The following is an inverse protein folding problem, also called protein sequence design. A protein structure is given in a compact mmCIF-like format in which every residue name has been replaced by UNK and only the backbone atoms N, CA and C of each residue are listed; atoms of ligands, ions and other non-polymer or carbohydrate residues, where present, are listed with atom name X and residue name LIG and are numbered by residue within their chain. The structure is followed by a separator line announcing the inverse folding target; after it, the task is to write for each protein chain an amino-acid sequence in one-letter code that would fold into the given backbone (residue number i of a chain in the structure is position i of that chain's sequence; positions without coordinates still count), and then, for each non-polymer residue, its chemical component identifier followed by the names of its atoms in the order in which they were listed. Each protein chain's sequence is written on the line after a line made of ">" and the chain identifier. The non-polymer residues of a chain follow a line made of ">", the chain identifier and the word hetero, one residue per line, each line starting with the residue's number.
data_IF_008825137988
#
_entry.id   IF_008825137988
#
_cell.length_a   1.000
_cell.length_b   1.000
_cell.length_c   1.000
_cell.angle_alpha   90.00
_cell.angle_beta   90.00
_cell.angle_gamma   90.00
#
_symmetry.space_group_name_H-M   'P 1'
#
loop_
_entity.id
_entity.type
_entity.pdbx_description
1 polymer ?
#
# COMPACT_ATOMS: atom_id res chain seq x y z
N UNK A 1 16.73 -68.19 23.65
CA UNK A 1 15.01 -69.39 24.20
C UNK A 1 14.20 -69.66 23.31
N UNK A 2 14.40 -71.23 22.81
CA UNK A 2 13.89 -72.33 23.14
C UNK A 2 12.44 -72.35 23.47
N UNK A 3 11.45 -72.83 23.04
CA UNK A 3 10.48 -73.72 23.21
C UNK A 3 8.74 -73.07 22.02
N UNK A 4 9.12 -73.92 20.79
CA UNK A 4 8.15 -74.66 21.08
C UNK A 4 6.80 -75.41 21.52
N UNK A 5 5.99 -74.93 20.50
CA UNK A 5 4.23 -75.88 21.36
C UNK A 5 3.93 -75.64 19.67
N UNK A 6 4.10 -77.18 19.29
CA UNK A 6 3.29 -77.79 18.06
C UNK A 6 2.42 -78.81 19.29
N UNK A 7 1.04 -78.43 18.70
CA UNK A 7 0.00 -79.87 18.56
C UNK A 7 -1.26 -79.56 17.56
N UNK A 8 -0.79 -81.09 17.07
CA UNK A 8 -1.54 -81.32 16.06
C UNK A 8 -2.74 -81.96 16.87
N UNK A 9 -4.54 -81.79 16.49
CA UNK A 9 -5.16 -82.42 16.19
C UNK A 9 -6.00 -82.57 15.50
N UNK A 10 -6.11 -83.12 14.37
CA UNK A 10 -7.00 -84.07 13.37
C UNK A 10 -8.51 -84.18 13.91
N UNK A 11 -9.33 -83.57 13.19
CA UNK A 11 -11.15 -84.30 13.06
C UNK A 11 -11.92 -84.11 12.02
N UNK A 12 -11.71 -84.97 11.05
CA UNK A 12 -12.31 -84.89 10.05
C UNK A 12 -13.85 -85.68 10.41
N UNK A 13 -14.55 -84.61 10.06
CA UNK A 13 -16.18 -85.31 10.16
C UNK A 13 -16.86 -84.92 8.86
N UNK A 14 -16.91 -85.68 7.88
CA UNK A 14 -17.95 -85.65 6.37
C UNK A 14 -19.39 -85.35 6.90
N UNK A 15 -19.75 -84.49 7.37
CA UNK A 15 -21.04 -84.22 7.27
C UNK A 15 -21.73 -83.16 6.19
N UNK A 16 -22.95 -83.76 5.35
CA UNK A 16 -23.14 -83.56 4.72
C UNK A 16 -23.55 -82.11 3.47
N UNK A 17 -22.68 -81.76 2.47
CA UNK A 17 -22.88 -80.46 1.28
C UNK A 17 -24.66 -80.58 1.40
N UNK A 18 -25.30 -79.95 2.57
CA UNK A 18 -26.33 -78.90 1.95
C UNK A 18 -26.15 -77.88 1.42
N UNK A 19 -26.43 -77.51 0.51
CA UNK A 19 -26.12 -76.77 -0.28
C UNK A 19 -27.18 -75.17 0.34
N UNK A 20 -27.28 -74.46 1.22
CA UNK A 20 -27.34 -73.53 1.75
C UNK A 20 -26.91 -72.83 0.44
N UNK A 21 -27.82 -72.14 -0.35
CA UNK A 21 -27.76 -70.89 -1.18
C UNK A 21 -27.98 -69.47 -0.08
N UNK A 22 -26.56 -69.21 0.54
CA UNK A 22 -26.85 -68.11 1.02
C UNK A 22 -27.19 -66.61 0.06
N UNK A 23 -28.71 -66.79 0.15
CA UNK A 23 -29.03 -65.67 -1.03
C UNK A 23 -28.52 -64.32 -0.13
N UNK A 24 -27.05 -63.62 -0.60
CA UNK A 24 -26.31 -62.97 0.06
C UNK A 24 -27.65 -61.73 -0.21
N UNK A 25 -28.25 -61.27 0.64
CA UNK A 25 -29.49 -59.83 0.66
C UNK A 25 -28.81 -59.37 -0.21
N UNK A 26 -29.12 -58.85 -1.04
CA UNK A 26 -28.55 -57.66 -2.57
C UNK A 26 -27.46 -56.60 -1.68
N UNK A 27 -26.60 -56.61 -1.64
CA UNK A 27 -25.78 -55.69 -0.62
C UNK A 27 -26.64 -54.24 -1.88
N UNK A 28 -27.52 -54.05 -0.37
CA UNK A 28 -27.62 -52.30 -2.13
C UNK A 28 -25.99 -51.98 -1.43
N UNK A 29 -25.30 -51.69 -2.80
CA UNK A 29 -24.13 -50.81 -2.80
C UNK A 29 -24.62 -49.50 -2.54
N UNK A 30 -24.06 -49.07 -1.57
CA UNK A 30 -24.09 -47.35 -1.29
C UNK A 30 -23.69 -46.99 -2.87
N UNK A 31 -24.42 -46.48 -3.34
CA UNK A 31 -23.80 -45.87 -4.83
C UNK A 31 -22.61 -44.77 -4.23
N UNK A 32 -21.27 -44.50 -4.47
CA UNK A 32 -20.11 -44.09 -4.23
C UNK A 32 -20.87 -42.76 -4.85
N UNK A 33 -20.46 -41.84 -4.40
CA UNK A 33 -20.81 -40.31 -4.55
C UNK A 33 -19.59 -39.80 -4.98
N UNK A 34 -19.91 -39.36 -6.66
CA UNK A 34 -18.85 -38.81 -7.67
C UNK A 34 -18.82 -37.24 -7.32
N UNK A 35 -17.20 -37.21 -6.95
CA UNK A 35 -16.85 -35.80 -6.91
C UNK A 35 -16.70 -34.92 -7.26
N UNK A 36 -16.79 -35.08 -9.19
CA UNK A 36 -16.80 -34.44 -9.84
C UNK A 36 -18.10 -33.27 -9.99
N UNK A 37 -19.15 -33.95 -8.94
CA UNK A 37 -20.15 -33.43 -8.79
C UNK A 37 -20.17 -31.86 -7.41
N UNK A 38 -19.31 -32.27 -6.92
CA UNK A 38 -18.57 -31.70 -6.19
C UNK A 38 -17.68 -29.84 -6.74
N UNK A 39 -17.17 -30.17 -7.94
CA UNK A 39 -16.59 -29.18 -8.57
C UNK A 39 -17.54 -28.37 -9.62
N UNK A 40 -18.49 -29.49 -10.29
CA UNK A 40 -19.52 -28.17 -10.70
C UNK A 40 -20.16 -27.55 -9.90
N UNK A 41 -20.65 -27.93 -8.71
CA UNK A 41 -21.07 -27.23 -7.63
C UNK A 41 -20.54 -25.71 -7.70
N UNK A 42 -19.17 -25.74 -7.20
CA UNK A 42 -17.91 -25.44 -6.31
C UNK A 42 -17.23 -24.34 -7.13
N UNK A 43 -17.38 -23.65 -8.31
CA UNK A 43 -16.06 -23.03 -9.28
C UNK A 43 -15.09 -22.61 -8.61
N UNK A 44 -15.49 -22.21 -7.33
CA UNK A 44 -14.48 -21.97 -6.63
C UNK A 44 -14.31 -22.30 -4.84
N UNK A 45 -12.72 -22.39 -4.78
CA UNK A 45 -12.85 -22.68 -2.81
C UNK A 45 -11.93 -21.71 -2.43
N UNK A 46 -12.40 -21.13 -1.14
CA UNK A 46 -11.55 -20.43 -0.60
C UNK A 46 -11.06 -21.11 0.99
N UNK A 47 -9.81 -21.34 0.68
CA UNK A 47 -9.19 -22.25 1.90
C UNK A 47 -8.57 -21.06 2.83
N UNK A 48 -8.19 -21.42 4.50
CA UNK A 48 -8.06 -20.78 4.96
C UNK A 48 -6.74 -19.46 5.02
N UNK A 49 -5.85 -20.44 4.36
CA UNK A 49 -4.58 -19.67 3.93
C UNK A 49 -4.48 -20.71 2.47
N UNK A 50 -3.27 -20.06 1.85
CA UNK A 50 -2.57 -20.87 0.80
C UNK A 50 -1.78 -21.95 0.81
N UNK A 51 -1.50 -22.56 1.96
CA UNK A 51 -1.03 -23.85 1.83
C UNK A 51 -1.60 -25.49 1.34
N UNK A 52 -0.96 -26.30 1.14
CA UNK A 52 -1.82 -27.32 0.56
C UNK A 52 -3.03 -28.07 1.57
N UNK A 53 -2.39 -27.52 2.75
CA UNK A 53 -3.13 -28.51 4.09
C UNK A 53 -4.73 -27.87 3.73
N UNK A 54 -4.65 -26.22 4.13
CA UNK A 54 -5.75 -25.54 4.11
C UNK A 54 -6.63 -25.75 3.00
N UNK A 55 -5.94 -26.04 1.69
CA UNK A 55 -6.59 -26.14 -0.13
C UNK A 55 -7.29 -27.38 0.36
N UNK A 56 -6.89 -28.76 0.69
CA UNK A 56 -7.55 -29.96 0.91
C UNK A 56 -8.59 -29.95 2.33
N UNK A 57 -8.22 -29.29 3.38
CA UNK A 57 -9.17 -29.18 4.31
C UNK A 57 -10.65 -28.33 3.80
N UNK A 58 -10.71 -27.22 2.62
CA UNK A 58 -11.67 -26.87 2.02
C UNK A 58 -12.31 -27.80 1.17
N UNK A 59 -11.13 -28.48 0.51
CA UNK A 59 -11.74 -29.43 -0.74
C UNK A 59 -13.06 -30.51 -0.01
N UNK A 60 -12.18 -30.94 1.14
CA UNK A 60 -12.77 -32.17 1.92
C UNK A 60 -14.15 -31.77 2.84
N UNK A 61 -14.22 -30.55 3.50
CA UNK A 61 -15.26 -29.64 3.98
C UNK A 61 -16.34 -29.53 2.60
N UNK A 62 -16.03 -29.36 1.99
CA UNK A 62 -17.01 -29.10 0.65
C UNK A 62 -17.91 -30.18 0.37
N UNK A 63 -17.04 -31.29 0.34
CA UNK A 63 -17.54 -32.65 -0.19
C UNK A 63 -18.09 -32.80 1.05
N UNK A 64 -17.81 -33.19 2.32
CA UNK A 64 -18.60 -33.12 3.50
C UNK A 64 -19.85 -32.36 3.73
N UNK A 65 -20.00 -31.20 3.27
CA UNK A 65 -21.40 -30.27 3.24
C UNK A 65 -22.12 -30.67 2.04
N UNK A 66 -21.89 -31.29 1.24
CA UNK A 66 -22.47 -31.12 -0.18
C UNK A 66 -22.91 -32.43 -0.02
N UNK A 67 -22.67 -33.75 0.16
CA UNK A 67 -23.10 -34.85 0.35
C UNK A 67 -23.62 -35.68 1.54
N UNK A 68 -23.58 -34.88 2.31
CA UNK A 68 -23.25 -34.80 3.90
C UNK A 68 -23.50 -36.23 4.14
N UNK A 69 -21.90 -36.15 4.31
CA UNK A 69 -20.65 -37.89 4.63
C UNK A 69 -19.37 -36.72 5.57
N UNK A 70 -18.88 -38.09 5.43
CA UNK A 70 -17.18 -37.97 6.83
C UNK A 70 -16.06 -38.79 5.80
N UNK A 71 -15.76 -37.59 4.92
CA UNK A 71 -14.83 -37.80 3.93
C UNK A 71 -13.36 -37.70 4.88
N UNK A 72 -12.56 -38.92 4.60
CA UNK A 72 -11.02 -38.82 4.65
C UNK A 72 -9.53 -38.60 4.65
N UNK A 73 -8.83 -37.97 4.77
CA UNK A 73 -7.97 -37.84 3.53
C UNK A 73 -6.85 -39.03 3.67
N UNK A 74 -6.08 -39.60 2.78
CA UNK A 74 -5.36 -40.07 2.63
C UNK A 74 -6.48 -42.48 2.80
N UNK A 75 -6.98 -41.82 3.40
CA UNK A 75 -8.15 -42.91 3.38
C UNK A 75 -9.25 -43.19 2.17
N UNK A 76 -10.11 -41.95 1.59
CA UNK A 76 -10.91 -41.91 0.97
C UNK A 76 -10.56 -41.12 0.12
N UNK A 77 -9.62 -40.35 0.45
CA UNK A 77 -9.21 -38.78 -1.11
C UNK A 77 -8.01 -38.73 -1.30
N UNK A 78 -6.48 -38.93 -2.38
CA UNK A 78 -5.66 -38.23 -2.03
C UNK A 78 -5.68 -36.93 -2.82
N UNK A 79 -4.81 -35.99 -2.46
CA UNK A 79 -4.82 -34.59 -3.12
C UNK A 79 -3.40 -34.64 -4.25
N UNK A 80 -3.08 -34.42 -5.10
CA UNK A 80 -2.35 -33.90 -6.22
C UNK A 80 -2.14 -32.35 -7.03
N UNK A 81 -1.53 -32.65 -7.79
CA UNK A 81 -1.46 -31.39 -8.42
C UNK A 81 -1.43 -29.77 -8.19
N UNK A 82 -1.59 -29.57 -6.41
CA UNK A 82 -1.42 -28.39 -6.15
C UNK A 82 -0.59 -27.20 -6.76
N UNK A 83 -1.25 -26.47 -6.93
CA UNK A 83 -0.59 -24.86 -7.59
C UNK A 83 -1.31 -23.58 -6.39
N UNK A 84 -0.34 -23.15 -6.00
CA UNK A 84 -0.42 -21.95 -4.87
C UNK A 84 -1.14 -20.75 -5.28
N UNK A 85 -2.17 -20.07 -4.99
CA UNK A 85 -2.99 -18.98 -5.33
C UNK A 85 -2.11 -17.98 -5.29
N UNK A 86 -2.26 -16.56 -6.15
CA UNK A 86 -1.45 -15.56 -5.79
C UNK A 86 -2.16 -14.22 -6.30
N UNK A 87 -2.12 -13.53 -5.47
CA UNK A 87 -2.69 -12.24 -6.25
C UNK A 87 -3.11 -11.86 -8.01
N UNK A 88 -2.49 -12.77 -8.71
CA UNK A 88 -2.55 -12.65 -10.27
C UNK A 88 -3.43 -13.46 -10.54
N UNK A 89 -3.26 -14.89 -10.56
CA UNK A 89 -3.52 -16.11 -10.47
C UNK A 89 -4.57 -17.00 -9.37
N UNK A 90 -5.73 -17.60 -9.70
CA UNK A 90 -6.30 -18.52 -8.88
C UNK A 90 -5.62 -19.55 -8.52
N UNK A 91 -5.22 -20.15 -7.63
CA UNK A 91 -4.68 -21.82 -7.35
C UNK A 91 -5.20 -23.07 -7.88
N UNK A 92 -4.91 -24.13 -7.97
CA UNK A 92 -5.36 -25.61 -8.14
C UNK A 92 -5.21 -26.31 -7.36
N UNK A 93 -6.16 -27.54 -6.96
CA UNK A 93 -5.69 -28.69 -6.16
C UNK A 93 -6.96 -29.79 -6.85
N UNK A 94 -6.38 -31.24 -7.12
CA UNK A 94 -7.00 -32.04 -7.44
C UNK A 94 -7.07 -33.59 -6.54
N UNK A 95 -7.96 -33.53 -6.13
CA UNK A 95 -8.47 -34.54 -5.23
C UNK A 95 -9.01 -35.58 -6.62
N UNK A 96 -8.60 -37.30 -5.50
CA UNK A 96 -8.86 -38.22 -6.66
C UNK A 96 -9.28 -39.12 -5.23
N UNK A 97 -10.32 -40.11 -5.25
CA UNK A 97 -10.81 -41.06 -4.66
C UNK A 97 -10.20 -41.83 -4.32
N UNK A 98 -9.46 -42.79 -3.04
CA UNK A 98 -9.03 -43.65 -3.38
C UNK A 98 -9.69 -44.61 -3.71
N UNK A 99 -8.84 -45.84 -3.92
CA UNK A 99 -9.58 -47.21 -4.52
C UNK A 99 -10.36 -47.94 -3.54
N UNK A 100 -9.68 -47.68 -2.19
CA UNK A 100 -10.41 -48.47 -1.02
C UNK A 100 -11.85 -47.57 -0.69
N UNK A 101 -11.83 -46.11 -0.90
CA UNK A 101 -13.06 -45.53 -0.45
C UNK A 101 -14.06 -46.05 -0.71
N UNK A 102 -14.89 -46.26 0.15
CA UNK A 102 -16.54 -46.51 0.16
C UNK A 102 -17.44 -45.79 -0.19
N UNK A 103 -17.00 -44.18 0.26
CA UNK A 103 -18.11 -42.67 0.46
C UNK A 103 -17.63 -42.51 -1.02
N UNK A 104 -17.02 -42.37 -1.38
CA UNK A 104 -16.51 -41.62 -2.75
C UNK A 104 -15.89 -42.11 -3.91
N UNK A 105 -16.15 -41.47 -5.10
CA UNK A 105 -15.02 -42.01 -6.36
C UNK A 105 -15.09 -41.11 -7.19
N UNK A 106 -14.22 -41.25 -8.38
CA UNK A 106 -13.97 -39.93 -9.04
C UNK A 106 -12.57 -38.99 -8.96
N UNK A 107 -12.48 -37.93 -9.88
CA UNK A 107 -11.53 -37.10 -9.82
C UNK A 107 -12.03 -36.00 -9.40
N UNK A 108 -11.41 -34.82 -9.59
CA UNK A 108 -11.97 -33.25 -9.58
C UNK A 108 -10.96 -32.57 -9.20
N UNK A 109 -11.26 -31.53 -9.93
CA UNK A 109 -9.86 -30.07 -9.56
C UNK A 109 -10.78 -28.58 -9.14
N UNK A 110 -10.03 -28.56 -8.03
CA UNK A 110 -10.94 -27.92 -7.46
C UNK A 110 -9.79 -26.27 -7.83
N UNK A 111 -10.41 -24.94 -8.05
CA UNK A 111 -9.87 -23.42 -8.18
C UNK A 111 -9.84 -22.98 -6.84
N UNK A 112 -8.47 -22.30 -6.72
CA UNK A 112 -8.69 -21.95 -5.09
C UNK A 112 -8.35 -20.43 -5.45
N UNK A 113 -9.05 -19.61 -4.62
CA UNK A 113 -9.05 -18.22 -4.54
C UNK A 113 -7.76 -17.62 -3.67
N UNK A 114 -7.21 -16.97 -3.95
CA UNK A 114 -6.15 -15.90 -3.44
C UNK A 114 -6.66 -15.31 -1.79
N UNK A 115 -5.69 -16.27 -0.75
CA UNK A 115 -5.77 -15.27 0.57
C UNK A 115 -4.62 -14.38 0.73
N UNK A 116 -4.84 -12.93 0.83
CA UNK A 116 -3.59 -13.11 1.37
C UNK A 116 -3.31 -12.72 2.67
N UNK A 117 -2.00 -13.26 3.04
CA UNK A 117 -1.84 -13.70 4.07
C UNK A 117 -1.13 -12.82 5.45
N UNK A 118 -0.57 -11.28 4.13
CA UNK A 118 -0.21 -10.78 5.12
C UNK A 118 -0.52 -9.95 6.30
N UNK A 119 -0.34 -9.29 7.33
CA UNK A 119 -1.01 -8.87 8.33
C UNK A 119 -1.10 -7.40 8.09
N UNK A 120 -2.94 -7.11 8.19
CA UNK A 120 -3.14 -6.10 7.86
C UNK A 120 -2.87 -4.93 8.88
N UNK A 121 -2.10 -3.85 8.23
CA UNK A 121 -1.38 -2.45 9.13
C UNK A 121 -2.71 -1.90 10.24
N UNK A 122 -4.22 -1.52 9.84
CA UNK A 122 -5.36 -1.42 10.38
C UNK A 122 -5.02 -2.29 11.84
N UNK A 123 -4.62 -3.47 11.74
CA UNK A 123 -4.63 -4.39 13.44
C UNK A 123 -3.46 -3.74 13.83
N UNK A 124 -2.69 -2.80 13.82
CA UNK A 124 -1.64 -2.32 14.72
C UNK A 124 -1.86 -0.78 15.09
N UNK A 125 -2.30 -0.24 14.53
CA UNK A 125 -3.15 1.15 14.07
C UNK A 125 -4.51 1.14 15.07
N UNK A 126 -4.59 1.54 16.15
CA UNK A 126 -5.43 1.69 17.14
C UNK A 126 -5.93 3.22 17.17
N UNK A 127 -4.58 3.99 17.35
CA UNK A 127 -4.94 5.42 17.09
C UNK A 127 -5.57 6.33 15.91
N UNK A 128 -6.40 6.84 15.49
CA UNK A 128 -6.21 7.44 13.97
C UNK A 128 -6.96 8.82 14.02
N UNK A 129 -6.43 9.57 15.02
CA UNK A 129 -6.79 10.80 14.93
C UNK A 129 -5.12 11.53 15.73
N UNK A 130 -4.35 11.96 14.51
CA UNK A 130 -2.88 12.18 14.83
C UNK A 130 -3.06 13.69 15.30
N UNK A 131 -4.22 14.17 15.63
CA UNK A 131 -4.21 15.71 16.72
C UNK A 131 -3.23 16.73 15.54
N UNK A 132 -3.36 17.68 16.48
CA UNK A 132 -2.52 18.92 15.76
C UNK A 132 -1.23 18.70 15.70
N UNK A 133 -0.54 19.08 14.66
CA UNK A 133 1.04 18.71 14.13
C UNK A 133 1.62 19.90 13.61
N UNK A 134 2.79 19.92 13.42
CA UNK A 134 3.66 20.69 12.52
C UNK A 134 4.78 19.86 11.48
N UNK A 135 4.67 20.38 10.19
CA UNK A 135 5.95 19.44 9.42
C UNK A 135 6.37 20.96 8.85
N UNK A 136 8.05 20.14 7.82
CA UNK A 136 8.12 21.53 6.95
C UNK A 136 7.96 22.16 6.21
N UNK A 137 6.85 21.14 5.64
CA UNK A 137 6.21 21.72 4.27
C UNK A 137 4.78 22.48 4.35
N UNK A 138 4.13 22.14 3.22
CA UNK A 138 2.74 22.92 2.79
C UNK A 138 1.84 21.72 2.72
N UNK A 139 2.74 20.50 2.56
CA UNK A 139 2.22 19.05 2.97
C UNK A 139 3.02 18.12 3.55
N UNK A 140 2.85 17.27 4.41
CA UNK A 140 3.46 16.37 5.40
C UNK A 140 4.53 15.42 4.67
N UNK A 141 5.44 15.48 4.49
CA UNK A 141 6.27 14.19 4.12
C UNK A 141 6.02 12.78 4.41
N UNK A 142 6.41 11.71 3.87
CA UNK A 142 6.07 10.57 4.26
C UNK A 142 6.71 10.03 6.08
N UNK A 143 7.60 10.66 5.80
CA UNK A 143 8.53 10.11 7.05
C UNK A 143 8.17 10.98 8.30
N UNK A 144 7.67 12.36 8.25
CA UNK A 144 6.88 12.77 9.41
C UNK A 144 5.68 12.50 9.49
N UNK A 145 4.79 12.20 8.86
CA UNK A 145 3.50 11.51 9.21
C UNK A 145 3.70 9.65 9.76
N UNK A 146 4.55 9.36 9.47
CA UNK A 146 4.70 8.27 9.95
C UNK A 146 5.47 8.21 11.39
N UNK A 147 6.49 9.70 11.28
CA UNK A 147 6.65 9.93 13.19
C UNK A 147 5.48 10.21 13.55
N UNK A 148 4.62 11.04 13.03
CA UNK A 148 3.78 11.31 14.05
C UNK A 148 2.44 9.82 14.34
N UNK A 149 2.28 9.29 13.29
CA UNK A 149 1.79 7.66 13.65
C UNK A 149 2.14 7.08 14.73
N UNK A 150 3.47 6.66 15.20
CA UNK A 150 4.26 5.80 15.86
C UNK A 150 4.02 6.76 17.42
N UNK A 151 4.06 8.07 17.30
CA UNK A 151 3.89 9.30 18.20
C UNK A 151 2.37 8.40 19.20
N UNK A 152 1.87 8.39 18.40
CA UNK A 152 0.00 8.25 18.79
C UNK A 152 -0.03 6.94 18.57
N UNK A 153 1.03 5.66 18.34
CA UNK A 153 -0.01 4.35 18.41
C UNK A 153 1.91 3.66 18.94
N UNK A 154 2.01 3.35 20.56
CA UNK A 154 3.12 3.25 20.49
C UNK A 154 3.43 1.48 19.90
N UNK A 155 2.76 0.51 19.55
CA UNK A 155 3.21 -0.62 18.91
C UNK A 155 3.42 -0.10 17.82
N UNK A 156 3.00 0.59 16.86
CA UNK A 156 3.10 1.10 15.66
C UNK A 156 4.78 0.87 15.50
N UNK A 157 5.81 -0.31 14.85
CA UNK A 157 6.95 -0.10 14.89
C UNK A 157 6.90 0.23 13.04
N UNK A 158 6.57 0.05 12.23
CA UNK A 158 7.13 -0.38 10.77
C UNK A 158 7.89 1.24 10.52
N UNK A 159 8.57 0.72 9.08
CA UNK A 159 9.27 1.31 8.74
C UNK A 159 8.83 2.43 7.75
N UNK A 160 9.32 3.57 7.47
CA UNK A 160 8.26 4.75 6.71
C UNK A 160 8.48 4.22 5.20
N UNK A 161 9.53 3.52 4.76
CA UNK A 161 9.92 3.21 3.66
C UNK A 161 8.70 1.79 2.94
N UNK A 162 8.07 1.73 3.89
CA UNK A 162 7.17 0.55 3.69
C UNK A 162 5.26 1.16 3.34
N UNK A 163 5.74 2.46 3.11
CA UNK A 163 4.28 3.31 3.05
C UNK A 163 4.28 4.24 1.88
N UNK A 164 3.41 4.33 1.42
CA UNK A 164 2.78 5.78 0.30
C UNK A 164 1.93 6.36 0.60
N UNK A 165 1.71 7.67 0.12
CA UNK A 165 0.26 8.23 0.38
C UNK A 165 -0.76 7.38 -0.27
N UNK A 166 -2.02 7.71 -0.17
CA UNK A 166 -3.07 7.81 -0.98
C UNK A 166 -3.42 9.21 -1.24
N UNK A 167 -3.61 9.73 -2.84
CA UNK A 167 -3.41 10.86 -2.58
C UNK A 167 -2.45 11.82 -2.00
N UNK A 168 -2.41 12.88 -2.63
CA UNK A 168 -1.98 14.12 -1.88
C UNK A 168 -2.85 14.59 -0.57
N UNK A 169 -1.43 14.29 0.64
CA UNK A 169 -2.40 14.91 2.18
C UNK A 169 -3.15 16.12 2.01
N UNK A 170 -3.99 16.21 2.86
CA UNK A 170 -4.42 18.21 3.57
C UNK A 170 -4.22 18.18 4.81
N UNK A 171 -4.81 19.14 4.81
CA UNK A 171 -4.63 19.97 6.10
C UNK A 171 -5.15 19.13 7.25
N UNK A 172 -6.46 18.46 6.87
CA UNK A 172 -7.67 17.72 7.57
C UNK A 172 -7.69 15.97 7.79
N UNK A 173 -6.95 15.63 6.76
CA UNK A 173 -6.67 14.56 6.34
C UNK A 173 -5.64 13.47 5.32
N UNK A 174 -5.19 13.14 6.02
CA UNK A 174 -3.90 11.73 5.59
C UNK A 174 -4.54 10.50 5.36
N UNK A 175 -4.00 9.69 3.94
CA UNK A 175 -4.18 8.36 4.09
C UNK A 175 -2.83 7.98 3.28
N UNK A 176 -2.36 6.60 4.42
CA UNK A 176 -1.16 5.93 3.61
C UNK A 176 -1.78 4.47 3.15
N UNK A 177 -0.99 3.79 2.69
CA UNK A 177 -0.85 2.57 2.14
C UNK A 177 0.33 1.76 2.40
N UNK A 178 0.43 0.50 2.86
CA UNK A 178 1.43 -0.19 2.61
C UNK A 178 1.95 -0.44 1.08
N UNK A 179 3.10 -0.38 0.89
CA UNK A 179 3.56 -0.58 -0.92
C UNK A 179 3.39 -1.97 -1.01
N UNK A 180 2.92 -2.36 -2.76
CA UNK A 180 2.92 -3.91 -2.99
C UNK A 180 4.02 -4.93 -2.85
N UNK A 181 5.21 -4.17 -2.92
CA UNK A 181 5.86 -4.86 -2.85
C UNK A 181 6.82 -5.03 -0.99
N UNK A 182 6.06 -5.00 -0.05
CA UNK A 182 5.98 -4.98 1.08
C UNK A 182 5.62 -6.55 1.48
N UNK A 183 6.59 -7.99 2.32
CA UNK A 183 5.70 -8.99 1.71
C UNK A 183 5.06 -9.45 3.65
N UNK A 184 4.94 -8.81 4.32
CA UNK A 184 4.65 -9.08 5.37
C UNK A 184 2.91 -8.17 5.71
N UNK A 185 2.70 -7.04 5.20
CA UNK A 185 1.90 -6.45 5.65
C UNK A 185 1.11 -5.88 4.58
N UNK A 186 0.14 -5.49 4.62
CA UNK A 186 -0.95 -4.77 3.71
C UNK A 186 -1.97 -3.88 3.91
N UNK A 187 -2.74 -3.50 3.35
CA UNK A 187 -3.85 -2.37 3.91
C UNK A 187 -3.22 -0.52 3.87
N UNK A 188 -4.60 -0.72 3.96
CA UNK A 188 -4.60 1.26 4.04
C UNK A 188 -5.24 1.60 5.51
N UNK A 189 -4.50 2.94 5.91
CA UNK A 189 -5.57 3.43 6.76
C UNK A 189 -5.41 5.15 6.45
N UNK A 190 -6.62 5.76 6.62
CA UNK A 190 -7.19 6.88 6.77
C UNK A 190 -6.97 7.68 8.43
N UNK A 191 -6.10 8.77 8.11
CA UNK A 191 -6.32 9.46 9.54
C UNK A 191 -6.61 10.57 9.32
N UNK A 192 -7.27 11.29 10.93
CA UNK A 192 -7.49 12.63 10.76
C UNK A 192 -6.30 13.55 11.49
N UNK A 193 -6.23 14.59 11.37
CA UNK A 193 -5.05 15.47 11.57
C UNK A 193 -5.43 16.93 11.51
N UNK A 194 -4.26 17.97 12.44
CA UNK A 194 -4.64 19.55 12.15
C UNK A 194 -3.32 19.47 11.94
N UNK A 195 -2.59 19.83 10.47
CA UNK A 195 -1.64 19.99 9.93
C UNK A 195 -1.04 21.45 10.00
N UNK A 196 0.14 22.12 9.94
CA UNK A 196 0.48 23.18 10.20
C UNK A 196 1.99 23.66 9.65
N UNK A 197 1.95 24.57 9.20
CA UNK A 197 3.71 24.47 8.48
C UNK A 197 4.56 24.91 9.59
N UNK A 198 5.63 24.31 10.29
CA UNK A 198 6.45 24.47 11.61
C UNK A 198 7.60 26.15 11.42
N UNK A 199 7.09 26.49 10.11
CA UNK A 199 7.97 27.84 10.29
C UNK A 199 7.19 28.19 8.83
N UNK A 200 7.30 29.48 9.03
CA UNK A 200 6.52 30.41 7.53
C UNK A 200 7.60 30.24 6.65
N UNK A 201 7.02 30.25 5.23
CA UNK A 201 7.98 30.73 4.11
C UNK A 201 8.30 31.82 4.05
N UNK A 202 9.39 32.58 4.17
CA UNK A 202 9.56 33.97 4.43
C UNK A 202 10.55 34.64 3.31
N UNK A 203 10.38 35.82 2.04
CA UNK A 203 10.69 36.52 1.68
C UNK A 203 11.61 37.03 2.16
N UNK A 204 12.87 37.77 1.87
CA UNK A 204 13.32 39.02 2.86
C UNK A 204 13.10 40.30 2.31
N UNK A 205 12.40 40.84 3.65
CA UNK A 205 11.99 42.54 3.42
C UNK A 205 13.28 43.12 2.68
N UNK A 206 12.56 43.72 1.37
CA UNK A 206 13.26 44.54 0.73
C UNK A 206 12.30 46.14 1.12
N UNK A 207 13.88 46.97 1.26
CA UNK A 207 13.72 48.48 1.53
C UNK A 207 13.36 49.00 0.19
N UNK A 208 12.60 49.90 -0.39
CA UNK A 208 12.20 51.01 -1.25
C UNK A 208 13.38 51.56 -1.62
N UNK A 209 14.09 51.62 -3.06
CA UNK A 209 14.71 52.15 -3.80
C UNK A 209 14.63 53.42 -4.79
N UNK A 210 16.14 54.05 -4.87
CA UNK A 210 15.93 55.28 -5.79
C UNK A 210 16.90 55.12 -6.55
N UNK A 211 16.94 55.21 -7.74
CA UNK A 211 18.27 55.09 -9.14
C UNK A 211 17.85 55.90 -10.24
N UNK A 212 19.03 56.46 -10.69
CA UNK A 212 19.14 56.89 -12.07
C UNK A 212 18.31 56.30 -13.18
N UNK A 213 17.88 57.20 -14.06
CA UNK A 213 17.93 55.76 -15.81
C UNK A 213 18.72 55.84 -15.95
N UNK A 214 19.32 54.45 -16.18
CA UNK A 214 20.38 53.97 -17.01
C UNK A 214 20.00 52.70 -17.76
N UNK A 215 20.67 52.20 -18.32
CA UNK A 215 20.48 51.04 -19.15
C UNK A 215 21.10 49.64 -18.95
N UNK A 216 22.36 49.63 -17.55
CA UNK A 216 22.47 48.89 -16.97
C UNK A 216 21.81 48.29 -15.88
N UNK A 217 20.69 48.63 -15.38
CA UNK A 217 19.71 48.27 -14.51
C UNK A 217 20.03 48.13 -13.00
N UNK A 218 19.81 47.13 -11.93
CA UNK A 218 20.18 47.06 -10.66
C UNK A 218 19.60 45.84 -10.51
N UNK A 219 20.34 45.12 -10.15
CA UNK A 219 20.41 43.54 -9.31
C UNK A 219 20.30 43.86 -7.58
N UNK A 220 19.14 43.17 -7.48
CA UNK A 220 18.82 42.94 -5.98
C UNK A 220 18.84 41.16 -5.64
N UNK A 221 19.77 40.96 -4.12
CA UNK A 221 19.77 39.49 -4.59
C UNK A 221 18.20 39.21 -3.59
N UNK A 222 17.50 38.52 -3.56
CA UNK A 222 16.31 38.44 -2.56
C UNK A 222 16.39 36.72 -2.42
N UNK A 223 16.20 36.87 -1.06
CA UNK A 223 16.55 35.70 0.07
C UNK A 223 15.35 34.94 0.34
N UNK A 224 14.74 33.88 -0.30
CA UNK A 224 13.13 33.31 0.44
C UNK A 224 14.24 32.04 1.39
N UNK A 225 13.42 32.28 2.49
CA UNK A 225 14.22 30.95 3.74
C UNK A 225 12.72 30.45 4.13
N UNK A 226 13.00 28.40 4.77
CA UNK A 226 12.39 27.72 5.43
C UNK A 226 11.80 27.22 3.85
N UNK A 227 12.91 27.22 2.66
CA UNK A 227 11.99 26.46 1.44
C UNK A 227 12.59 24.85 1.64
N UNK A 228 11.51 24.39 1.06
CA UNK A 228 11.50 22.98 0.96
C UNK A 228 11.27 22.50 -0.45
N UNK A 229 10.55 23.21 -1.08
CA UNK A 229 10.75 22.37 -2.40
C UNK A 229 11.01 23.44 -3.30
N UNK A 230 11.87 23.46 -4.95
CA UNK A 230 12.06 24.08 -5.80
C UNK A 230 11.07 25.36 -6.43
N UNK A 231 10.31 26.46 -5.97
CA UNK A 231 9.18 26.71 -6.18
C UNK A 231 10.49 28.00 -6.93
N UNK A 232 9.73 28.66 -8.16
CA UNK A 232 9.62 30.55 -8.89
C UNK A 232 9.79 31.38 -7.89
N UNK A 233 10.41 32.55 -7.86
CA UNK A 233 9.85 33.30 -7.51
C UNK A 233 9.20 34.36 -8.43
N UNK A 234 8.17 34.73 -8.33
CA UNK A 234 7.84 35.82 -9.42
C UNK A 234 8.04 37.60 -8.98
N UNK A 235 7.83 38.37 -9.56
CA UNK A 235 8.13 39.83 -9.56
C UNK A 235 7.32 40.69 -10.52
N UNK A 236 6.46 41.34 -10.22
CA UNK A 236 5.98 42.29 -11.03
C UNK A 236 5.86 43.79 -10.82
N UNK A 237 5.94 44.58 -11.82
CA UNK A 237 5.84 45.89 -11.81
C UNK A 237 4.87 46.68 -11.51
N UNK A 238 4.01 47.68 -10.94
CA UNK A 238 2.74 48.27 -10.87
C UNK A 238 2.92 49.49 -12.25
N UNK A 239 4.03 49.33 -13.00
CA UNK A 239 4.22 50.26 -14.91
C UNK A 239 5.38 49.67 -15.01
N UNK A 240 4.74 49.12 -15.76
CA UNK A 240 6.11 48.29 -16.54
C UNK A 240 6.83 49.18 -17.62
N UNK A 241 6.02 50.59 -17.99
CA UNK A 241 6.39 51.65 -18.54
C UNK A 241 7.57 52.46 -17.77
N UNK A 242 7.67 52.33 -16.61
CA UNK A 242 8.90 52.69 -15.89
C UNK A 242 9.74 52.00 -15.36
N UNK A 243 9.56 51.02 -15.14
CA UNK A 243 10.54 50.02 -14.27
C UNK A 243 10.20 48.60 -15.14
N UNK A 244 10.78 48.05 -16.08
CA UNK A 244 10.94 46.34 -16.38
C UNK A 244 11.14 45.77 -15.24
N UNK A 245 11.01 44.30 -15.09
CA UNK A 245 11.29 43.28 -13.63
C UNK A 245 11.70 42.13 -14.37
N UNK A 246 12.86 41.49 -13.77
CA UNK A 246 13.13 40.01 -14.47
C UNK A 246 13.88 39.33 -12.98
N UNK A 247 13.01 38.22 -13.29
CA UNK A 247 13.68 37.27 -11.71
C UNK A 247 14.86 36.26 -12.39
N UNK A 248 16.09 36.21 -11.92
CA UNK A 248 16.56 34.73 -12.54
C UNK A 248 17.15 34.09 -10.95
N UNK A 249 17.06 32.94 -11.26
CA UNK A 249 17.30 31.96 -9.98
C UNK A 249 18.97 32.05 -9.70
N UNK A 250 19.53 32.39 -8.85
CA UNK A 250 21.42 32.59 -8.74
C UNK A 250 21.71 31.04 -8.52
N UNK A 251 21.14 29.92 -7.59
CA UNK A 251 21.49 28.43 -7.53
C UNK A 251 19.99 27.42 -7.52
N UNK A 252 20.73 26.48 -8.79
CA UNK A 252 19.78 25.97 -9.21
C UNK A 252 19.34 25.02 -7.61
N UNK A 253 19.71 24.62 -6.50
CA UNK A 253 19.68 24.04 -5.48
C UNK A 253 19.66 24.99 -4.42
N UNK A 254 18.75 24.30 -3.49
CA UNK A 254 17.95 24.62 -1.92
C UNK A 254 19.69 24.86 -1.37
N UNK A 255 19.87 25.59 -0.64
CA UNK A 255 20.91 25.20 0.41
C UNK A 255 20.24 24.63 1.50
N UNK A 256 20.78 23.31 1.56
CA UNK A 256 20.02 22.05 2.56
C UNK A 256 20.16 22.65 4.07
N UNK A 257 20.99 23.00 4.05
CA UNK A 257 21.98 23.34 5.85
C UNK A 257 20.82 24.36 5.99
N UNK A 258 20.82 25.53 5.02
CA UNK A 258 20.00 26.71 5.30
C UNK A 258 18.25 26.80 5.88
N UNK A 259 18.19 26.11 4.17
CA UNK A 259 16.87 26.08 3.64
C UNK A 259 16.29 27.39 3.14
N UNK A 260 17.64 28.12 2.48
CA UNK A 260 17.34 29.13 1.69
C UNK A 260 17.59 29.08 0.33
N UNK A 261 16.62 29.54 -0.34
CA UNK A 261 17.41 29.87 -2.09
C UNK A 261 17.24 31.66 -1.99
N UNK A 262 18.57 31.61 -2.90
CA UNK A 262 18.60 33.21 -3.15
C UNK A 262 18.55 33.23 -4.59
N UNK A 263 17.55 34.63 -4.74
CA UNK A 263 16.97 35.11 -6.42
C UNK A 263 17.72 36.40 -7.22
N UNK A 264 18.24 36.63 -7.91
CA UNK A 264 18.66 37.54 -8.84
C UNK A 264 17.44 38.54 -9.13
N UNK A 265 16.79 39.74 -8.49
CA UNK A 265 15.69 40.39 -9.19
C UNK A 265 16.45 41.75 -9.81
N UNK A 266 16.25 41.74 -10.93
CA UNK A 266 16.83 42.69 -11.77
C UNK A 266 16.32 43.66 -12.11
N UNK A 267 16.03 45.08 -11.97
CA UNK A 267 15.01 46.16 -12.26
C UNK A 267 15.92 46.77 -13.17
N UNK A 268 14.94 46.94 -14.69
CA UNK A 268 15.53 47.81 -15.73
C UNK A 268 14.90 49.39 -15.95
N UNK A 269 15.13 50.11 -15.80
CA UNK A 269 14.69 51.85 -15.45
C UNK A 269 14.32 52.17 -17.39
N UNK A 270 13.30 52.07 -17.35
CA UNK A 270 12.58 52.93 -18.73
C UNK A 270 12.34 54.15 -19.08
N UNK A 271 11.37 55.18 -18.18
CA UNK A 271 10.77 56.20 -18.42
C UNK A 271 11.49 56.63 -16.27
N UNK A 272 11.36 57.93 -16.18
CA UNK A 272 11.42 58.59 -15.11
C UNK A 272 9.92 58.62 -14.35
N UNK A 273 9.85 58.59 -12.58
CA UNK A 273 8.32 57.95 -12.15
C UNK A 273 8.67 57.14 -10.73
N UNK A 274 7.65 56.46 -9.87
CA UNK A 274 7.42 56.05 -8.98
C UNK A 274 6.72 54.49 -9.03
N UNK A 275 7.28 53.33 -8.85
CA UNK A 275 6.40 52.16 -8.96
C UNK A 275 6.67 51.52 -7.83
N UNK A 276 5.21 50.68 -7.41
CA UNK A 276 4.98 49.60 -6.65
C UNK A 276 6.05 47.79 -7.21
N UNK A 277 6.73 47.58 -6.40
CA UNK A 277 7.37 45.87 -7.12
C UNK A 277 6.61 45.32 -6.39
N UNK A 278 6.00 44.01 -6.65
CA UNK A 278 5.49 42.94 -5.58
C UNK A 278 6.09 41.96 -6.14
N UNK A 279 6.68 41.10 -5.24
CA UNK A 279 7.24 39.91 -4.86
C UNK A 279 6.60 38.78 -4.85
N UNK A 280 6.43 37.63 -5.21
CA UNK A 280 5.46 36.40 -5.14
C UNK A 280 5.88 34.94 -5.22
N UNK A 281 6.36 34.28 -3.55
CA UNK A 281 7.03 32.83 -3.55
C UNK A 281 6.00 32.25 -3.29
N UNK A 282 5.24 30.99 -4.04
CA UNK A 282 4.29 30.58 -3.24
C UNK A 282 4.31 29.74 -1.92
N UNK A 283 3.05 30.23 -0.86
CA UNK A 283 3.51 29.81 0.25
C UNK A 283 3.84 30.80 1.40
N UNK A 284 4.69 31.92 0.66
CA UNK A 284 4.98 33.17 1.38
C UNK A 284 4.01 34.10 1.40
N UNK A 285 3.95 35.04 2.78
CA UNK A 285 3.60 36.37 2.15
C UNK A 285 4.11 37.05 1.58
N UNK A 286 3.32 37.99 0.76
CA UNK A 286 3.98 38.97 -0.55
C UNK A 286 4.52 39.68 0.19
N UNK A 287 5.62 40.27 -0.79
CA UNK A 287 6.44 41.41 -0.01
C UNK A 287 6.54 42.01 -1.14
N UNK A 288 6.17 43.77 -1.22
CA UNK A 288 5.83 44.99 -1.66
C UNK A 288 6.89 46.29 -1.14
N UNK A 289 7.27 46.84 -2.36
CA UNK A 289 8.21 47.89 -2.07
C UNK A 289 7.95 49.13 -3.19
N UNK A 290 8.45 50.69 -2.96
CA UNK A 290 8.62 51.39 -4.17
C UNK A 290 9.80 51.42 -4.81
N UNK A 291 10.10 51.83 -5.81
CA UNK A 291 11.05 51.81 -6.55
C UNK A 291 10.62 53.61 -7.58
N UNK A 292 11.71 54.51 -7.58
CA UNK A 292 11.48 55.50 -8.04
C UNK A 292 12.59 55.78 -8.53
N UNK A 293 12.49 56.08 -10.10
CA UNK A 293 13.48 56.30 -11.29
C UNK A 293 13.45 57.98 -11.55
N UNK A 294 14.67 58.47 -10.99
CA UNK A 294 15.08 59.81 -11.12
C UNK A 294 15.68 60.14 -12.52
N UNK A 295 15.62 61.43 -12.96
CA UNK A 295 16.66 61.54 -14.06
C UNK A 295 18.36 61.46 -14.06
N UNK A 296 19.21 61.12 -15.08
CA UNK A 296 20.61 60.84 -14.76
C UNK A 296 20.70 62.69 -14.84
N UNK A 297 21.79 63.43 -13.32
CA UNK A 297 22.12 64.19 -13.59
C UNK A 297 23.10 64.51 -14.84
N UNK A 298 22.95 65.97 -15.74
CA UNK A 298 23.75 66.16 -16.47
C UNK A 298 25.12 66.48 -15.78
N UNK A 299 26.04 65.47 -16.83
CA UNK A 299 27.49 65.16 -16.46
C UNK A 299 27.87 65.79 -17.64
#
# INVERSE_FOLDING_TARGET
>A
MKKIFVILSTMLLPLGASSYVIACPNKIEKRKKNIKEVEEAFQELTPANNSIQAAAASVIKKINDFFNIEVKETTDIIFSLYSRANDMSSGEITGEATSTSMLIKGKATFKLKYVDERNDIKDFIKNKDLGDWSGQGVIPTINEAINQIKLKNSEFFLSSNYFEFIGVPDKNNLEIKVKDNVKNYRGSVKFKQIYSISQDLKIQAISDKTFFQSKDGLGIDIKVTNVIDEMNLTAGSSDDKVVEVLVEKKQNTINAEKKEITFLLKLFPKNVGEVTITLNYPGADLVVFKVKVVESPDI
#
